data_IF_305496771150
#
_entry.id   IF_305496771150
#
_cell.length_a   1.000
_cell.length_b   1.000
_cell.length_c   1.000
_cell.angle_alpha   90.00
_cell.angle_beta   90.00
_cell.angle_gamma   90.00
#
_symmetry.space_group_name_H-M   'P 1'
#
loop_
_entity.id
_entity.type
_entity.pdbx_description
1 polymer ?
#
# COMPACT_ATOMS: atom_id res chain seq x y z
N UNK A 1 29.95 -18.73 -5.23
CA UNK A 1 28.94 -18.12 -5.93
C UNK A 1 27.58 -18.04 -5.09
N UNK A 2 27.49 -17.51 -3.75
CA UNK A 2 26.45 -18.12 -2.68
C UNK A 2 25.08 -17.14 -3.56
N UNK A 3 24.00 -18.05 -3.74
CA UNK A 3 22.64 -18.27 -4.16
C UNK A 3 22.25 -16.90 -2.97
N UNK A 4 21.85 -15.55 -3.39
CA UNK A 4 20.92 -15.07 -2.90
C UNK A 4 19.98 -15.39 -2.58
N UNK A 5 19.42 -15.65 -0.95
CA UNK A 5 18.00 -15.97 -0.90
C UNK A 5 16.58 -15.75 -1.81
N UNK A 6 16.12 -16.29 -2.08
CA UNK A 6 14.97 -15.83 -3.33
C UNK A 6 14.14 -14.92 -2.59
N UNK A 7 14.28 -13.62 -2.76
CA UNK A 7 13.08 -12.40 -2.39
C UNK A 7 11.68 -13.33 -2.00
N UNK A 8 10.83 -12.72 -0.85
CA UNK A 8 10.10 -13.41 -0.76
C UNK A 8 8.63 -12.40 -1.73
N UNK A 9 8.39 -12.91 -3.03
CA UNK A 9 6.99 -12.28 -3.72
C UNK A 9 5.83 -12.71 -3.38
N UNK A 10 5.07 -11.61 -3.78
CA UNK A 10 3.22 -11.48 -4.26
C UNK A 10 3.11 -11.19 -5.41
N UNK A 11 2.60 -12.34 -6.07
CA UNK A 11 2.65 -12.08 -7.58
C UNK A 11 0.74 -11.95 -8.18
N UNK A 12 0.81 -11.25 -8.29
CA UNK A 12 -0.68 -10.55 -9.29
C UNK A 12 -0.78 -10.41 -10.32
N UNK A 13 -1.73 -11.41 -11.26
CA UNK A 13 -1.71 -11.74 -12.73
C UNK A 13 -0.75 -10.97 -13.67
N UNK A 14 0.05 -12.04 -12.90
CA UNK A 14 1.85 -12.39 -13.19
C UNK A 14 3.05 -11.49 -12.88
N UNK A 15 2.17 -10.44 -12.74
CA UNK A 15 3.53 -9.03 -11.75
C UNK A 15 3.64 -9.48 -10.18
N UNK A 16 4.83 -9.20 -10.21
CA UNK A 16 5.95 -9.99 -8.74
C UNK A 16 5.62 -8.89 -8.01
N UNK A 17 5.18 -8.43 -6.94
CA UNK A 17 5.56 -7.39 -5.43
C UNK A 17 6.59 -8.27 -4.57
N UNK A 18 7.51 -7.71 -4.68
CA UNK A 18 8.15 -7.86 -3.41
C UNK A 18 7.53 -7.78 -1.88
N UNK A 19 8.29 -8.52 -1.06
CA UNK A 19 7.64 -8.37 0.01
C UNK A 19 7.81 -6.98 0.49
N UNK A 20 9.24 -6.52 0.45
CA UNK A 20 9.79 -5.44 1.07
C UNK A 20 10.67 -4.85 -0.34
N UNK A 21 10.60 -3.26 -0.29
CA UNK A 21 11.18 -2.38 -1.18
C UNK A 21 12.23 -1.53 -0.51
N UNK A 22 12.79 -0.90 -1.36
CA UNK A 22 13.69 0.48 -0.89
C UNK A 22 13.45 1.65 -1.53
N UNK A 23 12.43 2.64 -0.59
CA UNK A 23 11.95 4.18 -1.18
C UNK A 23 12.94 4.43 -2.11
N UNK A 24 12.35 5.07 -3.16
CA UNK A 24 13.71 5.61 -3.91
C UNK A 24 13.80 6.97 -3.71
N UNK A 25 13.40 7.47 -2.31
CA UNK A 25 13.84 8.86 -2.01
C UNK A 25 14.26 8.72 -0.68
N UNK A 26 14.12 8.06 0.15
CA UNK A 26 14.36 7.88 1.72
C UNK A 26 15.36 6.84 2.23
N UNK A 27 15.75 5.80 1.24
CA UNK A 27 16.00 4.70 1.27
C UNK A 27 15.62 3.91 2.40
N UNK A 28 14.59 4.26 3.04
CA UNK A 28 14.21 3.47 3.74
C UNK A 28 13.78 2.53 3.25
N UNK A 29 13.60 0.84 4.43
CA UNK A 29 12.54 0.10 4.00
C UNK A 29 11.41 0.02 3.70
N UNK A 30 10.55 -0.54 3.02
CA UNK A 30 9.01 -0.46 2.90
C UNK A 30 8.39 -1.87 2.77
N UNK A 31 7.43 -2.46 3.73
CA UNK A 31 7.46 -3.77 3.66
C UNK A 31 5.97 -3.62 2.96
N UNK A 32 5.38 -5.14 2.19
CA UNK A 32 4.65 -4.85 1.56
C UNK A 32 3.33 -5.00 2.21
N UNK A 33 2.44 -4.13 2.15
CA UNK A 33 0.77 -4.10 2.78
C UNK A 33 -0.15 -4.88 2.33
N UNK A 34 -0.08 -4.64 0.50
CA UNK A 34 -1.12 -5.20 0.20
C UNK A 34 -1.30 -5.61 -0.88
N UNK A 35 -1.51 -6.30 -2.00
CA UNK A 35 -1.41 -6.38 -4.05
C UNK A 35 -2.54 -6.48 -4.27
N UNK A 36 -3.34 -5.85 -5.47
CA UNK A 36 -4.22 -6.38 -6.10
C UNK A 36 -4.37 -5.83 -7.60
N UNK A 37 -5.55 -6.56 -7.78
CA UNK A 37 -6.11 -5.82 -9.62
C UNK A 37 -6.68 -4.70 -9.41
N UNK A 38 -6.81 -3.46 -10.24
CA UNK A 38 -7.98 -2.71 -10.43
C UNK A 38 -8.28 -2.77 -12.00
N UNK A 39 -9.66 -2.93 -12.14
CA UNK A 39 -10.38 -3.55 -13.37
C UNK A 39 -11.34 -2.37 -13.52
N UNK A 40 -12.09 -2.59 -14.62
CA UNK A 40 -13.17 -2.03 -15.41
C UNK A 40 -13.82 -2.84 -15.98
N UNK A 41 -15.87 -2.73 -15.23
CA UNK A 41 -16.81 -3.78 -16.19
C UNK A 41 -16.85 -3.28 -17.21
N UNK A 42 -17.15 -3.92 -18.29
CA UNK A 42 -17.41 -3.81 -19.36
C UNK A 42 -18.16 -5.02 -20.05
N UNK A 43 -19.57 -4.86 -20.88
CA UNK A 43 -20.31 -5.90 -20.60
C UNK A 43 -20.64 -7.23 -19.83
N UNK A 44 -20.67 -6.87 -18.71
CA UNK A 44 -20.51 -7.59 -17.07
C UNK A 44 -19.80 -8.23 -17.50
N UNK A 45 -18.49 -8.31 -18.19
CA UNK A 45 -17.22 -8.71 -17.72
C UNK A 45 -16.18 -7.67 -16.88
N UNK A 46 -15.66 -8.43 -16.24
CA UNK A 46 -14.59 -7.89 -15.13
C UNK A 46 -13.28 -7.54 -16.20
N UNK A 47 -12.58 -6.51 -16.43
CA UNK A 47 -11.04 -6.62 -17.65
C UNK A 47 -10.47 -6.02 -16.30
N UNK A 48 -9.29 -6.48 -16.16
CA UNK A 48 -7.89 -5.88 -15.05
C UNK A 48 -7.21 -5.14 -16.34
N UNK A 49 -7.08 -4.04 -15.63
CA UNK A 49 -6.77 -2.63 -16.06
C UNK A 49 -4.81 -2.78 -15.62
N UNK A 50 -5.13 -2.61 -14.65
CA UNK A 50 -3.52 -2.33 -13.57
C UNK A 50 -3.62 -3.46 -12.56
N UNK A 51 -2.46 -3.46 -11.66
CA UNK A 51 -2.34 -4.11 -10.31
C UNK A 51 -1.12 -3.21 -9.64
N UNK A 52 -1.43 -3.32 -8.73
CA UNK A 52 -1.57 -2.36 -7.56
C UNK A 52 -0.92 -3.39 -6.39
N UNK A 53 0.57 -2.53 -5.88
CA UNK A 53 1.04 -2.80 -4.79
C UNK A 53 0.95 -1.80 -3.79
N UNK A 54 0.85 -1.76 -2.48
CA UNK A 54 0.95 -0.85 -1.54
C UNK A 54 1.61 -1.31 -0.15
N UNK A 55 2.82 -0.29 -0.19
CA UNK A 55 4.00 -0.65 0.86
C UNK A 55 4.07 0.31 1.85
N UNK A 56 4.13 0.31 2.84
CA UNK A 56 4.22 1.08 4.34
C UNK A 56 5.72 1.00 5.08
N UNK A 57 6.14 2.13 5.47
CA UNK A 57 7.33 1.64 6.86
C UNK A 57 6.95 1.16 7.56
N UNK A 58 7.84 0.51 8.13
CA UNK A 58 7.77 -0.44 9.52
C UNK A 58 7.60 0.12 10.69
N UNK A 59 7.51 1.41 10.99
CA UNK A 59 6.89 2.45 11.80
C UNK A 59 5.26 2.90 12.02
N UNK A 60 4.44 1.50 10.87
CA UNK A 60 3.49 2.17 10.85
C UNK A 60 2.28 1.00 11.60
N UNK A 61 2.77 -0.16 12.29
CA UNK A 61 2.30 -0.97 12.24
C UNK A 61 2.56 -0.27 14.23
N UNK A 62 3.41 0.10 14.70
CA UNK A 62 3.35 0.27 16.06
C UNK A 62 2.65 2.10 16.24
N UNK A 63 2.20 2.70 14.63
CA UNK A 63 1.74 3.80 14.79
C UNK A 63 -0.14 3.54 15.04
N UNK A 64 -0.48 2.32 14.90
CA UNK A 64 -1.82 2.67 14.69
C UNK A 64 -2.11 0.82 15.62
N UNK A 65 -1.17 0.21 16.15
CA UNK A 65 -1.53 -0.90 16.61
C UNK A 65 -2.64 -0.87 18.28
N UNK A 66 -2.49 0.66 18.83
CA UNK A 66 -3.11 0.74 19.93
C UNK A 66 -4.75 0.83 19.24
N UNK A 67 -4.85 0.69 18.29
CA UNK A 67 -6.57 0.59 18.02
C UNK A 67 -6.90 -0.59 16.95
N UNK A 68 -5.88 -1.08 16.31
CA UNK A 68 -6.25 -2.09 15.71
C UNK A 68 -5.92 -3.38 15.74
N UNK A 69 -4.62 -3.51 17.04
CA UNK A 69 -4.39 -4.86 17.58
C UNK A 69 -5.26 -5.65 17.86
N UNK A 70 -5.31 -7.07 17.52
CA UNK A 70 -6.45 -7.54 18.05
C UNK A 70 -7.78 -8.25 16.45
N UNK A 71 -7.65 -7.33 15.91
CA UNK A 71 -8.80 -7.25 15.13
C UNK A 71 -8.77 -8.35 13.84
N UNK A 72 -9.52 -9.25 13.33
CA UNK A 72 -9.56 -9.80 12.57
C UNK A 72 -9.34 -9.15 11.12
N UNK A 73 -8.86 -9.65 9.82
CA UNK A 73 -8.47 -9.25 8.58
C UNK A 73 -10.39 -9.03 7.84
N UNK A 74 -10.85 -9.60 8.09
CA UNK A 74 -12.49 -9.04 8.32
C UNK A 74 -12.99 -7.93 8.64
N UNK A 75 -12.65 -7.74 10.03
CA UNK A 75 -12.75 -5.90 10.50
C UNK A 75 -12.59 -5.20 9.87
N UNK A 76 -11.04 -5.27 10.15
CA UNK A 76 -9.84 -4.56 9.18
C UNK A 76 -10.72 -4.33 7.77
N UNK A 77 -11.14 -5.31 7.09
CA UNK A 77 -11.37 -5.37 5.26
C UNK A 77 -12.69 -4.10 5.36
N UNK A 78 -13.53 -4.39 6.46
CA UNK A 78 -14.81 -3.58 6.51
C UNK A 78 -14.51 -2.51 7.18
N UNK A 79 -13.43 -2.17 7.57
CA UNK A 79 -13.58 -0.68 8.46
C UNK A 79 -12.94 0.45 7.82
N UNK A 80 -13.84 1.56 6.88
CA UNK A 80 -13.42 2.70 6.33
C UNK A 80 -12.20 3.95 7.16
N UNK A 81 -12.74 3.41 8.93
CA UNK A 81 -11.56 4.29 9.72
C UNK A 81 -10.27 3.71 9.55
N UNK A 82 -10.07 2.32 9.80
CA UNK A 82 -8.67 1.73 9.19
C UNK A 82 -8.14 2.30 8.41
N UNK A 83 -8.72 2.08 6.68
CA UNK A 83 -8.01 2.89 6.09
C UNK A 83 -7.61 3.94 6.29
N UNK A 84 -8.47 4.83 6.66
CA UNK A 84 -8.04 6.36 6.74
C UNK A 84 -7.08 6.77 7.72
N UNK A 85 -6.66 5.55 9.18
CA UNK A 85 -5.64 5.45 9.75
C UNK A 85 -4.63 5.00 8.58
N UNK A 86 -4.59 4.18 8.11
CA UNK A 86 -3.17 3.96 7.30
C UNK A 86 -3.24 5.19 6.10
N UNK A 87 -4.03 5.67 5.62
CA UNK A 87 -4.01 6.69 4.13
C UNK A 87 -3.29 8.44 5.17
N UNK A 88 -3.63 8.21 6.30
CA UNK A 88 -3.31 9.85 7.11
C UNK A 88 -2.54 9.27 7.95
N UNK A 89 -1.90 8.42 8.89
CA UNK A 89 -1.14 7.81 9.13
C UNK A 89 0.72 8.80 8.91
N UNK A 90 1.41 9.13 10.13
CA UNK A 90 2.46 10.12 10.52
C UNK A 90 3.77 8.89 9.91
N UNK A 91 3.39 8.29 8.43
CA UNK A 91 4.40 7.36 8.34
C UNK A 91 4.56 6.96 6.45
N UNK A 92 5.65 6.90 6.48
CA UNK A 92 5.70 6.90 4.83
C UNK A 92 5.19 5.60 3.92
N UNK A 93 4.60 5.81 2.81
CA UNK A 93 3.96 4.94 2.10
C UNK A 93 4.45 4.70 0.74
N UNK A 94 4.60 3.92 0.17
CA UNK A 94 4.75 3.42 -2.07
C UNK A 94 3.48 2.55 -2.10
N UNK A 95 3.04 3.43 -3.32
CA UNK A 95 2.39 2.94 -3.88
C UNK A 95 2.78 2.48 -5.40
N UNK A 96 2.90 0.99 -6.02
CA UNK A 96 3.19 0.57 -7.47
C UNK A 96 2.30 0.43 -8.20
N UNK A 97 1.90 0.89 -9.26
CA UNK A 97 0.80 0.86 -10.30
C UNK A 97 0.96 0.34 -11.32
N UNK A 98 1.27 -0.99 -11.51
CA UNK A 98 1.65 -1.76 -13.04
C UNK A 98 0.50 -1.72 -13.92
N UNK A 99 0.99 -1.40 -15.01
CA UNK A 99 0.32 -1.82 -16.20
C UNK A 99 -0.39 -3.03 -17.14
N UNK A 100 -1.81 -3.49 -17.08
CA UNK A 100 -1.62 -4.91 -18.15
C UNK A 100 -2.26 -4.92 -19.15
N UNK A 101 -2.98 -3.13 -19.00
CA UNK A 101 -3.51 -2.85 -20.43
C UNK A 101 -2.98 -1.67 -20.56
N UNK A 102 -2.32 -0.95 -22.04
CA UNK A 102 -1.90 0.41 -22.37
C UNK A 102 -2.87 1.23 -21.71
N UNK A 103 -1.92 2.07 -21.28
CA UNK A 103 -2.37 3.70 -20.84
C UNK A 103 -1.67 4.99 -20.99
N UNK A 104 -2.68 5.63 -21.43
CA UNK A 104 -1.12 7.01 -21.60
C UNK A 104 -1.77 7.57 -20.16
N UNK A 105 -0.66 8.60 -20.34
CA UNK A 105 -0.23 9.22 -18.89
C UNK A 105 -1.63 10.19 -18.51
N UNK A 106 -2.08 10.99 -19.88
CA UNK A 106 -3.52 11.40 -19.75
C UNK A 106 -4.60 10.73 -19.12
N UNK A 107 -4.82 10.01 -20.00
CA UNK A 107 -6.29 8.89 -19.72
C UNK A 107 -6.12 8.39 -17.67
N UNK A 108 -4.68 8.09 -17.59
CA UNK A 108 -4.78 7.82 -15.97
C UNK A 108 -4.41 9.31 -15.32
N UNK A 109 -4.00 9.91 -15.70
CA UNK A 109 -4.01 11.27 -14.55
C UNK A 109 -5.12 11.95 -14.31
N UNK A 110 -5.81 12.36 -15.47
CA UNK A 110 -7.17 12.54 -15.15
C UNK A 110 -8.12 12.00 -14.88
N UNK A 111 -8.81 10.19 -14.80
CA UNK A 111 -8.99 9.56 -13.61
C UNK A 111 -8.43 9.68 -12.35
N UNK A 112 -7.77 9.94 -12.14
CA UNK A 112 -7.21 9.56 -10.42
C UNK A 112 -7.60 11.65 -10.07
N UNK A 113 -7.41 12.57 -11.45
CA UNK A 113 -7.57 14.20 -10.88
C UNK A 113 -9.44 14.14 -10.54
N UNK A 114 -10.26 13.74 -11.43
CA UNK A 114 -11.59 13.85 -11.31
C UNK A 114 -11.81 13.30 -9.76
N UNK A 115 -11.25 12.13 -9.78
CA UNK A 115 -12.04 11.54 -8.18
C UNK A 115 -11.74 12.73 -7.28
N UNK A 116 -10.65 13.38 -7.24
CA UNK A 116 -9.56 13.82 -5.92
C UNK A 116 -10.61 15.27 -6.17
N UNK A 117 -10.94 15.86 -7.22
CA UNK A 117 -11.77 17.64 -7.30
C UNK A 117 -13.24 17.27 -6.96
N UNK A 118 -13.49 16.17 -7.40
CA UNK A 118 -14.99 15.89 -7.05
C UNK A 118 -14.86 15.58 -5.56
N UNK A 119 -14.27 14.87 -4.60
CA UNK A 119 -14.50 14.61 -3.63
C UNK A 119 -14.02 15.91 -2.86
N UNK A 120 -13.16 16.76 -3.48
CA UNK A 120 -12.74 17.74 -2.43
C UNK A 120 -13.86 18.92 -2.91
N UNK A 121 -14.43 19.58 -3.56
CA UNK A 121 -15.34 19.89 -4.00
C UNK A 121 -16.76 19.56 -2.75
N UNK A 122 -17.05 18.39 -2.88
CA UNK A 122 -18.08 17.55 -2.10
C UNK A 122 -17.97 18.16 -0.61
N UNK A 123 -17.01 17.74 -0.39
CA UNK A 123 -16.38 18.44 1.17
C UNK A 123 -16.20 19.45 1.50
N UNK A 124 -16.33 20.88 0.15
CA UNK A 124 -16.01 22.50 0.71
C UNK A 124 -14.54 22.94 0.72
N UNK A 125 -13.60 21.78 0.32
CA UNK A 125 -11.86 22.03 0.58
C UNK A 125 -10.89 22.10 -0.46
N UNK A 126 -11.69 22.16 -1.85
CA UNK A 126 -11.04 22.85 -2.80
C UNK A 126 -10.55 24.66 -3.16
N UNK A 127 -9.61 24.47 -2.85
CA UNK A 127 -9.19 25.47 -3.04
C UNK A 127 -8.03 26.18 -3.93
N UNK A 128 -7.15 26.69 -4.28
CA UNK A 128 -6.14 27.57 -5.59
C UNK A 128 -5.19 26.10 -4.80
N UNK A 129 -4.64 26.61 -3.83
CA UNK A 129 -3.78 25.19 -3.85
C UNK A 129 -3.81 23.70 -4.26
N UNK A 130 -5.15 23.53 -4.09
CA UNK A 130 -5.49 22.03 -4.86
C UNK A 130 -5.21 22.18 -6.18
N UNK A 131 -6.05 23.18 -6.74
CA UNK A 131 -6.18 23.23 -8.18
C UNK A 131 -4.79 23.45 -8.94
N UNK A 132 -3.62 24.03 -7.99
CA UNK A 132 -2.26 24.47 -8.60
C UNK A 132 -1.73 22.83 -8.54
N UNK A 133 -1.83 21.93 -7.31
CA UNK A 133 -1.23 20.25 -7.45
C UNK A 133 -1.73 19.58 -8.25
N UNK A 134 -3.54 19.89 -8.71
CA UNK A 134 -3.94 19.00 -9.54
C UNK A 134 -2.94 19.30 -11.23
N UNK A 135 -3.56 20.59 -10.91
CA UNK A 135 -2.17 21.21 -12.88
C UNK A 135 -1.21 20.54 -13.21
N UNK A 136 -0.15 20.91 -11.64
CA UNK A 136 1.08 20.50 -11.72
C UNK A 136 1.30 18.77 -11.91
N UNK A 137 0.29 17.98 -11.10
CA UNK A 137 -0.05 16.55 -11.29
C UNK A 137 -0.51 16.03 -13.13
N UNK A 138 -1.08 16.43 -13.73
CA UNK A 138 -1.25 16.53 -14.82
C UNK A 138 -0.33 16.68 -16.00
N UNK A 139 0.51 17.40 -15.63
CA UNK A 139 1.54 18.47 -16.84
C UNK A 139 2.48 17.27 -16.57
N UNK A 140 2.98 16.39 -15.55
CA UNK A 140 3.97 15.98 -15.25
C UNK A 140 3.78 14.39 -15.86
N UNK A 141 2.04 13.87 -15.84
CA UNK A 141 1.52 12.86 -16.49
C UNK A 141 1.37 13.12 -18.06
N UNK A 142 1.61 14.57 -18.49
CA UNK A 142 1.00 14.81 -19.91
C UNK A 142 1.92 14.14 -21.17
N UNK A 143 3.12 14.00 -20.54
CA UNK A 143 3.99 13.45 -22.02
C UNK A 143 4.55 11.75 -22.15
N UNK A 144 3.43 11.32 -20.84
CA UNK A 144 4.11 10.17 -20.29
C UNK A 144 3.04 8.92 -21.56
N UNK A 145 3.17 7.68 -21.51
CA UNK A 145 2.91 6.46 -21.97
C UNK A 145 2.98 5.63 -21.69
N UNK A 146 2.31 4.66 -21.31
CA UNK A 146 2.18 3.40 -20.30
C UNK A 146 2.13 2.21 -21.09
N UNK A 147 3.09 1.60 -21.56
CA UNK A 147 3.00 -0.31 -21.90
C UNK A 147 3.13 -0.73 -21.53
N UNK A 148 2.10 -2.11 -21.46
CA UNK A 148 2.04 -3.35 -20.18
C UNK A 148 3.30 -3.55 -19.62
N UNK A 149 3.44 -3.74 -18.15
CA UNK A 149 4.52 -4.30 -17.56
C UNK A 149 5.11 -2.72 -17.06
N UNK A 150 5.12 -1.68 -17.59
CA UNK A 150 5.54 -0.12 -16.86
C UNK A 150 4.79 0.06 -15.83
N UNK A 151 5.69 0.56 -14.61
CA UNK A 151 5.06 1.38 -13.52
C UNK A 151 4.78 2.49 -13.07
N UNK A 152 3.74 2.93 -12.48
CA UNK A 152 3.76 4.55 -11.86
C UNK A 152 4.26 4.07 -10.12
N UNK A 153 5.02 4.77 -9.78
CA UNK A 153 5.25 4.76 -8.54
C UNK A 153 5.30 5.85 -8.00
N UNK A 154 4.45 6.10 -7.07
CA UNK A 154 4.05 6.95 -6.30
C UNK A 154 4.93 6.77 -4.51
N UNK A 155 5.69 8.07 -4.24
CA UNK A 155 6.39 7.89 -2.62
C UNK A 155 4.98 8.98 -1.79
N UNK A 156 4.23 8.65 -0.33
CA UNK A 156 3.67 9.63 0.08
C UNK A 156 4.52 9.46 1.59
N UNK A 157 4.95 11.08 1.10
CA UNK A 157 5.55 11.06 2.61
C UNK A 157 4.95 12.12 3.16
N UNK A 158 4.96 11.26 5.15
CA UNK A 158 4.37 11.63 6.33
C UNK A 158 3.81 13.39 6.37
N UNK A 159 5.05 14.03 5.65
CA UNK A 159 4.87 15.84 5.77
C UNK A 159 3.80 16.24 4.62
N UNK A 160 3.42 15.44 3.75
CA UNK A 160 2.37 15.97 2.63
C UNK A 160 3.26 16.42 1.37
N UNK A 161 3.90 15.98 0.96
CA UNK A 161 4.62 15.35 -0.40
C UNK A 161 4.27 14.13 -1.13
N UNK A 162 3.78 14.49 -2.31
CA UNK A 162 4.10 13.24 -3.49
C UNK A 162 4.93 13.10 -4.47
N UNK A 163 6.26 12.27 -4.56
CA UNK A 163 6.81 12.25 -5.16
C UNK A 163 6.44 10.83 -6.34
N UNK A 164 6.54 10.97 -7.97
CA UNK A 164 6.08 10.79 -8.36
C UNK A 164 7.57 9.67 -9.43
N UNK A 165 7.36 8.67 -9.53
CA UNK A 165 7.92 8.32 -10.46
C UNK A 165 7.87 7.10 -11.33
N UNK A 166 8.55 6.99 -12.44
CA UNK A 166 8.40 5.83 -13.61
C UNK A 166 9.24 4.67 -13.63
N UNK A 167 8.54 3.76 -14.00
CA UNK A 167 9.57 2.33 -13.78
C UNK A 167 9.25 1.95 -15.68
N UNK A 168 10.54 1.61 -16.01
CA UNK A 168 10.44 1.26 -16.92
C UNK A 168 10.79 -0.88 -17.34
N UNK A 169 10.14 -1.55 -17.86
CA UNK A 169 10.22 -2.71 -17.87
C UNK A 169 11.79 -3.17 -17.29
N UNK A 170 11.86 -4.22 -16.41
CA UNK A 170 12.94 -4.42 -15.89
C UNK A 170 13.88 -3.10 -15.60
N UNK A 171 13.05 -2.19 -15.55
CA UNK A 171 13.93 -0.70 -14.89
C UNK A 171 14.07 -0.78 -13.44
N UNK A 172 14.80 -0.11 -13.18
CA UNK A 172 14.96 -0.06 -11.33
C UNK A 172 14.13 1.84 -11.11
N UNK A 173 13.37 1.88 -10.40
CA UNK A 173 12.76 3.40 -9.88
C UNK A 173 13.50 4.21 -10.13
N UNK A 174 12.99 5.29 -10.94
CA UNK A 174 13.41 6.59 -11.28
C UNK A 174 13.22 7.72 -9.76
N UNK A 175 14.06 8.40 -9.06
CA UNK A 175 14.30 8.93 -8.02
C UNK A 175 13.14 9.84 -7.60
N UNK A 176 12.95 10.15 -9.21
CA UNK A 176 12.13 11.69 -8.77
C UNK A 176 11.89 11.85 -10.72
N UNK A 177 10.49 11.55 -10.96
CA UNK A 177 10.16 12.00 -12.40
C UNK A 177 9.37 13.61 -12.46
N UNK A 178 8.78 13.92 -10.88
CA UNK A 178 7.83 15.00 -10.33
C UNK A 178 8.08 15.12 -8.45
N UNK A 179 7.57 16.18 -8.44
CA UNK A 179 7.46 16.38 -6.64
C UNK A 179 6.64 17.26 -6.65
N UNK A 180 5.04 16.84 -5.66
CA UNK A 180 4.25 17.83 -5.48
C UNK A 180 4.26 17.98 -4.13
N UNK A 181 4.10 19.18 -3.30
CA UNK A 181 4.40 20.15 -1.83
C UNK A 181 2.44 20.22 -1.45
N UNK A 182 1.55 19.44 -1.88
CA UNK A 182 0.43 19.31 -1.24
C UNK A 182 0.14 17.90 -0.45
N UNK A 183 -0.38 17.97 0.80
CA UNK A 183 -1.06 16.82 1.54
C UNK A 183 -2.30 16.41 0.92
N UNK A 184 -3.07 16.68 1.02
CA UNK A 184 -4.61 16.98 0.50
C UNK A 184 -4.31 15.31 -0.39
N UNK A 185 -4.07 16.16 -2.12
CA UNK A 185 -3.17 15.50 -2.99
C UNK A 185 -2.43 14.01 -2.50
N UNK A 186 -1.29 14.36 -1.72
CA UNK A 186 -0.93 13.29 -1.40
C UNK A 186 -1.44 11.72 -0.24
N UNK A 187 -2.78 12.32 0.15
CA UNK A 187 -3.39 11.08 0.61
C UNK A 187 -4.48 10.57 -0.57
N UNK A 188 -5.11 11.58 -1.41
CA UNK A 188 -6.03 11.33 -2.11
C UNK A 188 -5.60 10.22 -3.02
N UNK A 189 -3.89 10.14 -3.44
CA UNK A 189 -4.12 9.48 -4.61
C UNK A 189 -3.84 8.07 -3.87
N UNK A 190 -3.64 7.80 -2.49
CA UNK A 190 -3.60 6.59 -1.81
C UNK A 190 -4.80 6.43 -1.81
N UNK A 191 -5.59 7.16 -1.11
CA UNK A 191 -7.40 7.22 -1.35
C UNK A 191 -8.14 7.08 -2.15
N UNK A 192 -8.03 6.87 -3.27
CA UNK A 192 -8.11 6.78 -4.48
C UNK A 192 -8.43 5.22 -5.26
N UNK A 193 -7.03 4.44 -4.18
CA UNK A 193 -6.85 2.99 -4.50
C UNK A 193 -7.79 2.42 -3.24
N UNK A 194 -7.31 2.83 -1.71
CA UNK A 194 -7.61 1.71 -0.79
C UNK A 194 -8.99 2.68 0.19
N UNK A 195 -9.09 3.72 -0.35
CA UNK A 195 -10.44 4.43 0.59
C UNK A 195 -11.68 3.62 0.68
N UNK A 196 -12.65 4.49 1.09
CA UNK A 196 -14.18 4.07 0.96
C UNK A 196 -14.58 3.56 -0.27
N UNK A 197 -14.30 4.39 -1.20
CA UNK A 197 -14.64 4.50 -2.59
C UNK A 197 -13.46 4.17 -3.46
N UNK A 198 -12.42 3.52 -3.02
CA UNK A 198 -11.38 2.83 -3.60
C UNK A 198 -11.68 2.37 -4.88
N UNK A 199 -10.51 2.38 -5.80
CA UNK A 199 -11.17 0.99 -7.17
C UNK A 199 -10.46 -0.04 -7.02
N UNK A 200 -9.19 -0.63 -6.22
CA UNK A 200 -9.21 -2.18 -5.80
C UNK A 200 -9.70 -2.52 -4.58
N UNK A 201 -10.51 -3.11 -4.50
CA UNK A 201 -11.20 -3.90 -3.40
C UNK A 201 -10.10 -4.79 -3.21
N UNK A 202 -9.51 -5.68 -4.04
CA UNK A 202 -8.52 -6.81 -3.85
C UNK A 202 -7.39 -6.19 -3.64
N UNK A 203 -7.17 -4.94 -3.36
CA UNK A 203 -6.12 -4.69 -2.67
C UNK A 203 -6.19 -3.94 -1.21
N UNK A 204 -7.67 -3.52 -1.55
CA UNK A 204 -7.95 -3.47 0.38
C UNK A 204 -8.06 -4.75 1.37
N UNK A 205 -8.39 -5.73 0.46
CA UNK A 205 -8.56 -6.97 1.20
C UNK A 205 -7.56 -7.33 1.67
N UNK A 206 -6.31 -7.69 0.73
CA UNK A 206 -4.99 -7.93 1.15
C UNK A 206 -4.39 -7.39 1.92
N UNK A 207 -4.11 -5.87 1.79
CA UNK A 207 -3.51 -4.97 3.57
C UNK A 207 -4.36 -5.14 4.40
N UNK A 208 -5.71 -5.05 4.41
CA UNK A 208 -6.26 -5.61 5.75
C UNK A 208 -5.88 -7.47 6.73
N UNK A 209 -5.73 -8.25 5.69
CA UNK A 209 -5.64 -9.28 5.96
C UNK A 209 -4.00 -9.51 6.60
N UNK A 210 -2.95 -9.21 5.51
CA UNK A 210 -1.95 -8.88 5.82
C UNK A 210 -1.45 -8.10 7.60
N UNK A 211 -1.83 -6.98 7.67
CA UNK A 211 -1.81 -6.06 8.34
C UNK A 211 -2.89 -6.64 9.35
N UNK A 212 -3.41 -7.30 10.16
CA UNK A 212 -4.07 -8.21 10.65
C UNK A 212 -2.92 -9.11 11.41
N UNK A 213 -2.63 -10.28 10.72
CA UNK A 213 -1.39 -11.08 10.90
C UNK A 213 0.05 -10.39 11.43
N UNK A 214 0.29 -8.81 10.63
CA UNK A 214 1.61 -8.30 11.36
C UNK A 214 1.08 -7.82 13.25
N UNK A 215 0.21 -7.38 12.80
CA UNK A 215 -0.04 -6.53 14.40
C UNK A 215 -0.50 -7.75 15.38
N UNK A 216 -0.99 -9.08 14.98
CA UNK A 216 -1.62 -9.75 15.80
C UNK A 216 -0.16 -11.15 16.14
N UNK A 217 0.60 -11.20 14.86
CA UNK A 217 2.25 -11.91 14.94
C UNK A 217 2.68 -12.17 16.87
N UNK A 218 2.45 -11.00 17.42
CA UNK A 218 3.43 -11.02 18.79
C UNK A 218 2.51 -11.65 19.26
N UNK A 219 1.19 -11.90 19.57
CA UNK A 219 0.32 -12.33 19.87
C UNK A 219 0.80 -14.35 19.83
N UNK A 220 0.88 -15.02 18.75
CA UNK A 220 1.46 -16.12 18.50
C UNK A 220 3.04 -16.41 19.26
N UNK A 221 3.68 -15.43 19.15
CA UNK A 221 4.81 -15.59 19.80
C UNK A 221 5.17 -15.73 21.43
N UNK A 222 4.12 -14.39 21.85
CA UNK A 222 4.09 -14.75 23.29
C UNK A 222 3.34 -15.56 23.74
N UNK A 223 2.06 -16.18 23.23
CA UNK A 223 1.21 -17.54 23.75
C UNK A 223 2.25 -19.07 23.20
N UNK A 224 2.87 -18.99 22.75
CA UNK A 224 4.09 -20.25 21.98
C UNK A 224 4.83 -20.14 23.30
N UNK A 225 5.95 -19.13 23.57
CA UNK A 225 6.68 -18.83 25.19
C UNK A 225 5.74 -18.71 25.92
N UNK A 226 4.97 -18.84 26.26
CA UNK A 226 3.57 -19.29 27.68
C UNK A 226 3.55 -20.61 27.97
N UNK A 227 2.81 -21.00 26.81
CA UNK A 227 2.72 -22.49 26.55
C UNK A 227 4.19 -23.50 26.91
N UNK A 228 5.18 -22.92 26.36
CA UNK A 228 6.59 -23.85 26.27
C UNK A 228 6.52 -23.78 27.93
N UNK A 229 6.73 -21.86 28.72
CA UNK A 229 7.31 -22.37 30.10
C UNK A 229 6.44 -22.86 30.76
N UNK A 230 4.82 -22.97 30.37
CA UNK A 230 3.85 -23.70 31.60
C UNK A 230 4.22 -25.61 30.95
N UNK A 231 4.72 -26.24 29.93
CA UNK A 231 5.02 -27.53 29.69
C UNK A 231 6.56 -27.72 30.13
N UNK A 232 7.49 -26.93 30.65
CA UNK A 232 8.46 -27.29 31.22
C UNK A 232 8.19 -26.79 32.71
N UNK A 233 7.54 -26.43 33.28
CA UNK A 233 7.03 -26.73 34.84
C UNK A 233 6.64 -27.53 35.11
N UNK A 234 5.23 -27.72 34.10
CA UNK A 234 4.94 -29.45 34.72
C UNK A 234 5.95 -30.88 34.46
N UNK A 235 6.97 -30.50 33.85
CA UNK A 235 8.07 -32.00 33.37
C UNK A 235 8.76 -31.77 34.66
N UNK A 236 8.81 -30.54 35.43
CA UNK A 236 9.69 -30.46 36.51
C UNK A 236 8.98 -31.28 37.86
N UNK A 237 7.70 -31.18 38.08
CA UNK A 237 7.07 -31.18 39.38
C UNK A 237 6.96 -32.80 39.03
N UNK A 238 6.25 -33.59 37.82
CA UNK A 238 6.66 -34.73 37.95
C UNK A 238 7.48 -35.44 38.06
N UNK A 239 9.07 -35.10 37.88
CA UNK A 239 9.94 -35.87 38.69
C UNK A 239 10.46 -35.56 39.74
N UNK A 240 9.86 -34.73 40.48
CA UNK A 240 10.38 -34.68 42.11
C UNK A 240 8.75 -35.79 42.46
N UNK A 241 8.15 -35.93 42.00
CA UNK A 241 7.17 -36.99 43.13
C UNK A 241 7.69 -39.04 42.83
N UNK A 242 8.85 -38.71 42.37
CA UNK A 242 8.69 -39.84 41.66
C UNK A 242 10.46 -40.65 42.52
N UNK A 243 11.19 -39.89 43.41
CA UNK A 243 12.18 -39.73 44.26
C UNK A 243 11.99 -39.79 45.58
#
# INVERSE_FOLDING_TARGET
MAETPAAIVVEVEGVKFPTEVTSPVTSKSLFLGGAGVRGIEVGGKFIAVTVIGVYLEEAAIPAIDGKWKGKTAEELSSSAEFYRDIITGSFEKLTRVTMLLPLTGQQYSEKVSENCVAAWEAAGVYTEEEEAAIVKFLEIFKPKSFPPGTSIVFSHSPRGTLTIGFLELGGVPAAESGVIENKKLTNAVLESIIGEKGVSPAAKQSLAQRISEFLNKKEEEEEEEEEEILVVEKGKFEQVEVA
#
